data_IF_853046656287
#
_entry.id   IF_853046656287
#
_cell.length_a   1.000
_cell.length_b   1.000
_cell.length_c   1.000
_cell.angle_alpha   90.00
_cell.angle_beta   90.00
_cell.angle_gamma   90.00
#
_symmetry.space_group_name_H-M   'P 1'
#
loop_
_entity.id
_entity.type
_entity.pdbx_description
1 polymer ?
#
# COMPACT_ATOMS: atom_id res chain seq x y z
N UNK A 1 -78.69 -83.36 -69.04
CA UNK A 1 -79.75 -83.23 -69.88
C UNK A 1 -80.09 -82.64 -70.92
N UNK A 2 -80.67 -83.43 -71.52
CA UNK A 2 -81.05 -82.92 -73.08
C UNK A 2 -82.06 -82.00 -72.90
N UNK A 3 -82.46 -80.69 -73.61
CA UNK A 3 -83.68 -79.86 -73.26
C UNK A 3 -84.56 -79.72 -74.28
N UNK A 4 -85.51 -80.69 -73.98
CA UNK A 4 -86.82 -80.77 -75.45
C UNK A 4 -88.13 -80.00 -75.44
N UNK A 5 -87.92 -79.14 -76.30
CA UNK A 5 -89.94 -78.19 -76.61
C UNK A 5 -90.57 -78.89 -77.57
N UNK A 6 -91.24 -79.87 -76.91
CA UNK A 6 -92.42 -80.92 -77.98
C UNK A 6 -93.13 -79.94 -78.97
N UNK A 7 -93.41 -78.58 -78.32
CA UNK A 7 -94.28 -77.90 -79.53
C UNK A 7 -93.06 -77.44 -80.68
N UNK A 8 -92.75 -76.86 -80.41
CA UNK A 8 -91.76 -76.20 -81.41
C UNK A 8 -90.52 -77.59 -81.93
N UNK A 9 -90.64 -78.77 -81.54
CA UNK A 9 -89.87 -79.95 -81.68
C UNK A 9 -88.10 -79.82 -81.83
N UNK A 10 -88.20 -78.57 -80.68
CA UNK A 10 -86.50 -78.02 -80.59
C UNK A 10 -85.55 -78.59 -79.21
N UNK A 11 -84.37 -79.22 -79.87
CA UNK A 11 -83.84 -79.76 -78.70
C UNK A 11 -82.23 -79.04 -78.40
N UNK A 12 -82.10 -78.98 -77.40
CA UNK A 12 -80.81 -78.58 -77.00
C UNK A 12 -80.09 -79.01 -76.13
N UNK A 13 -78.83 -79.71 -75.81
CA UNK A 13 -78.31 -79.36 -74.27
C UNK A 13 -77.89 -78.43 -73.33
N UNK A 14 -77.87 -77.19 -73.88
CA UNK A 14 -77.62 -76.06 -72.74
C UNK A 14 -78.96 -75.44 -72.27
N UNK A 15 -79.02 -75.19 -71.30
CA UNK A 15 -80.07 -74.55 -70.48
C UNK A 15 -80.41 -73.03 -71.05
N UNK A 16 -79.33 -72.66 -71.31
CA UNK A 16 -79.54 -70.97 -71.60
C UNK A 16 -80.21 -70.81 -73.08
N UNK A 17 -79.57 -71.41 -74.08
CA UNK A 17 -80.41 -71.83 -75.20
C UNK A 17 -82.08 -72.27 -75.17
N UNK A 18 -82.46 -73.07 -74.18
CA UNK A 18 -83.34 -73.21 -74.01
C UNK A 18 -84.31 -72.36 -73.33
N UNK A 19 -83.58 -71.77 -72.52
CA UNK A 19 -84.28 -70.72 -71.89
C UNK A 19 -84.52 -69.47 -72.84
N UNK A 20 -83.66 -69.08 -73.61
CA UNK A 20 -83.83 -67.57 -74.68
C UNK A 20 -84.52 -68.72 -75.47
N UNK A 21 -85.01 -69.50 -76.37
CA UNK A 21 -85.89 -70.60 -77.31
C UNK A 21 -87.10 -69.99 -76.18
N UNK A 22 -87.61 -70.47 -74.98
CA UNK A 22 -88.82 -70.36 -74.55
C UNK A 22 -89.24 -68.47 -74.37
N UNK A 23 -88.17 -67.68 -74.76
CA UNK A 23 -88.55 -66.35 -74.87
C UNK A 23 -88.62 -66.16 -76.22
N UNK A 24 -88.16 -67.03 -76.95
CA UNK A 24 -88.47 -66.43 -78.62
C UNK A 24 -89.70 -66.60 -79.07
N UNK A 25 -90.04 -65.45 -80.03
CA UNK A 25 -91.77 -65.27 -80.15
C UNK A 25 -92.30 -66.38 -81.51
N UNK A 26 -90.96 -67.24 -81.92
CA UNK A 26 -91.88 -68.29 -82.65
C UNK A 26 -92.20 -69.64 -81.90
N UNK A 27 -91.22 -69.76 -80.41
CA UNK A 27 -92.15 -70.50 -79.49
C UNK A 27 -93.26 -70.34 -78.77
N UNK A 28 -93.62 -68.80 -78.18
CA UNK A 28 -94.97 -68.26 -78.14
C UNK A 28 -95.92 -68.75 -79.03
N UNK A 29 -95.48 -68.49 -80.20
CA UNK A 29 -96.50 -68.32 -81.34
C UNK A 29 -97.16 -70.04 -81.44
N UNK A 30 -96.15 -71.42 -81.44
CA UNK A 30 -96.04 -72.61 -81.13
C UNK A 30 -97.10 -73.07 -80.07
N UNK A 31 -96.83 -72.66 -79.24
CA UNK A 31 -97.64 -72.65 -77.71
C UNK A 31 -99.13 -72.16 -78.08
N UNK A 32 -98.97 -70.97 -78.45
CA UNK A 32 -100.48 -70.51 -78.77
C UNK A 32 -101.44 -71.28 -79.81
N UNK A 33 -100.55 -71.82 -80.55
CA UNK A 33 -101.38 -72.71 -81.61
C UNK A 33 -101.78 -74.30 -80.68
N UNK A 34 -100.55 -74.58 -79.96
CA UNK A 34 -101.09 -76.06 -78.67
C UNK A 34 -102.23 -75.86 -78.11
N UNK A 35 -102.09 -74.62 -77.42
CA UNK A 35 -102.95 -73.71 -76.64
C UNK A 35 -104.56 -73.52 -77.88
N UNK A 36 -104.34 -73.11 -78.66
CA UNK A 36 -105.82 -73.30 -79.51
C UNK A 36 -106.15 -74.49 -79.85
N UNK A 37 -105.83 -75.51 -80.21
CA UNK A 37 -106.31 -76.93 -80.21
C UNK A 37 -106.57 -77.63 -79.03
N UNK A 38 -106.31 -77.02 -78.03
CA UNK A 38 -106.88 -77.70 -76.76
C UNK A 38 -108.04 -76.79 -76.49
N UNK A 39 -109.29 -78.53 -76.02
CA UNK A 39 -110.29 -78.00 -75.88
C UNK A 39 -110.92 -77.24 -74.71
N UNK A 40 -112.12 -76.55 -75.08
CA UNK A 40 -112.60 -75.71 -74.07
C UNK A 40 -112.65 -75.79 -72.90
N UNK A 41 -112.35 -77.38 -72.06
CA UNK A 41 -112.54 -77.53 -70.40
C UNK A 41 -110.90 -77.03 -70.24
N UNK A 42 -109.67 -77.36 -70.62
CA UNK A 42 -108.83 -77.50 -70.29
C UNK A 42 -108.20 -75.82 -70.13
N UNK A 43 -108.44 -75.17 -71.62
CA UNK A 43 -108.28 -74.08 -71.25
C UNK A 43 -108.87 -73.14 -69.71
N UNK A 44 -109.70 -73.58 -69.96
CA UNK A 44 -110.80 -72.95 -68.47
C UNK A 44 -110.18 -73.74 -67.17
N UNK A 45 -109.27 -74.53 -67.02
CA UNK A 45 -108.85 -75.17 -66.06
C UNK A 45 -107.28 -74.53 -65.61
N UNK A 46 -107.27 -74.50 -67.29
CA UNK A 46 -105.38 -73.68 -67.10
C UNK A 46 -105.68 -71.81 -66.21
N UNK A 47 -107.01 -71.06 -66.69
CA UNK A 47 -107.22 -69.82 -66.43
C UNK A 47 -107.47 -70.02 -64.99
N UNK A 48 -108.23 -70.88 -64.86
CA UNK A 48 -108.85 -70.93 -63.16
C UNK A 48 -107.63 -71.01 -62.30
N UNK A 49 -106.60 -72.10 -62.52
CA UNK A 49 -105.25 -72.07 -61.63
C UNK A 49 -104.66 -71.01 -62.13
N UNK A 50 -104.79 -69.65 -63.42
CA UNK A 50 -103.80 -69.09 -63.08
C UNK A 50 -104.49 -67.64 -62.32
N UNK A 51 -105.79 -67.54 -62.38
CA UNK A 51 -106.63 -66.74 -61.04
C UNK A 51 -106.52 -66.98 -59.90
N UNK A 52 -106.44 -68.57 -59.50
CA UNK A 52 -106.16 -68.39 -57.75
C UNK A 52 -104.95 -68.62 -57.62
N UNK A 53 -103.88 -68.57 -58.30
CA UNK A 53 -102.29 -68.07 -58.32
C UNK A 53 -102.64 -66.58 -58.50
N UNK A 54 -102.97 -65.78 -59.06
CA UNK A 54 -102.95 -64.22 -58.55
C UNK A 54 -103.29 -63.68 -57.70
N UNK A 55 -104.94 -64.44 -57.19
CA UNK A 55 -105.41 -64.05 -56.03
C UNK A 55 -104.44 -64.24 -54.60
N UNK A 56 -103.73 -65.70 -54.56
CA UNK A 56 -102.75 -66.08 -53.65
C UNK A 56 -101.18 -64.89 -53.74
N UNK A 57 -100.54 -64.21 -54.80
CA UNK A 57 -100.34 -63.40 -55.12
C UNK A 57 -100.56 -61.75 -54.48
N UNK A 58 -101.82 -61.12 -54.95
CA UNK A 58 -102.63 -60.17 -54.45
C UNK A 58 -102.29 -60.55 -52.53
N UNK A 59 -103.39 -61.45 -51.98
CA UNK A 59 -103.18 -61.66 -50.32
C UNK A 59 -101.92 -61.31 -49.86
N UNK A 60 -100.59 -61.96 -50.78
CA UNK A 60 -99.68 -61.72 -49.83
C UNK A 60 -98.87 -60.29 -49.68
N UNK A 61 -99.03 -59.96 -51.39
CA UNK A 61 -98.72 -58.61 -51.39
C UNK A 61 -99.06 -57.74 -50.63
N UNK A 62 -100.69 -57.72 -50.36
CA UNK A 62 -101.27 -56.94 -49.00
C UNK A 62 -101.35 -57.29 -47.96
N UNK A 63 -100.38 -58.64 -47.54
CA UNK A 63 -100.03 -58.56 -45.95
C UNK A 63 -98.35 -57.83 -45.79
N UNK A 64 -98.10 -57.85 -47.10
CA UNK A 64 -96.53 -57.27 -46.84
C UNK A 64 -97.19 -55.40 -47.03
N UNK A 65 -97.57 -55.21 -47.58
CA UNK A 65 -97.53 -53.61 -47.66
C UNK A 65 -98.31 -52.77 -45.78
N UNK A 66 -99.02 -53.97 -45.54
CA UNK A 66 -99.57 -54.15 -43.98
C UNK A 66 -98.62 -53.92 -42.85
N UNK A 67 -97.69 -55.10 -43.45
CA UNK A 67 -96.33 -54.63 -42.65
C UNK A 67 -95.73 -53.82 -42.78
N UNK A 68 -95.02 -53.25 -43.62
CA UNK A 68 -94.27 -52.34 -43.83
C UNK A 68 -94.81 -51.04 -43.63
N UNK A 69 -96.37 -50.54 -43.49
CA UNK A 69 -96.90 -49.51 -42.89
C UNK A 69 -96.95 -49.29 -41.43
N UNK A 70 -97.01 -50.79 -40.77
CA UNK A 70 -96.37 -50.66 -39.81
C UNK A 70 -95.05 -50.66 -39.11
N UNK A 71 -94.04 -51.15 -39.39
CA UNK A 71 -92.84 -50.93 -39.54
C UNK A 71 -92.16 -49.45 -39.84
N UNK A 72 -93.07 -48.31 -40.42
CA UNK A 72 -92.97 -47.14 -40.85
C UNK A 72 -93.50 -46.34 -39.58
N UNK A 73 -94.29 -47.08 -39.30
CA UNK A 73 -95.18 -46.48 -37.88
C UNK A 73 -94.32 -46.08 -36.67
N UNK A 74 -93.66 -47.66 -36.40
CA UNK A 74 -92.60 -47.37 -35.24
C UNK A 74 -91.29 -46.87 -35.64
N UNK A 75 -90.98 -47.21 -36.74
CA UNK A 75 -89.25 -46.20 -37.31
C UNK A 75 -89.75 -44.59 -36.62
N UNK A 76 -90.79 -44.33 -36.99
CA UNK A 76 -91.17 -42.62 -36.70
C UNK A 76 -91.26 -42.58 -35.33
N UNK A 77 -91.62 -43.32 -34.27
CA UNK A 77 -91.92 -42.86 -33.20
C UNK A 77 -90.13 -43.18 -32.24
N UNK A 78 -89.46 -44.16 -33.01
CA UNK A 78 -87.91 -44.28 -32.22
C UNK A 78 -87.66 -42.89 -32.82
N UNK A 79 -87.71 -42.22 -34.18
CA UNK A 79 -87.18 -41.13 -34.53
C UNK A 79 -87.13 -40.18 -33.74
N UNK A 80 -88.88 -39.64 -33.44
CA UNK A 80 -89.14 -38.55 -32.13
C UNK A 80 -88.55 -39.29 -31.47
N UNK A 81 -88.48 -39.88 -30.97
CA UNK A 81 -87.62 -39.79 -29.31
C UNK A 81 -86.00 -39.96 -29.39
N UNK A 82 -85.38 -40.09 -30.24
CA UNK A 82 -84.19 -39.95 -30.56
C UNK A 82 -83.91 -38.09 -30.44
N UNK A 83 -84.97 -37.51 -31.32
CA UNK A 83 -84.33 -36.35 -31.41
C UNK A 83 -84.59 -35.50 -30.66
N UNK A 84 -86.08 -35.79 -29.84
CA UNK A 84 -86.04 -35.28 -28.42
C UNK A 84 -84.58 -35.56 -27.43
N UNK A 85 -84.29 -36.59 -27.48
CA UNK A 85 -83.08 -36.50 -26.57
C UNK A 85 -81.89 -35.63 -26.57
N UNK A 86 -81.83 -36.18 -28.16
CA UNK A 86 -81.00 -35.34 -29.06
C UNK A 86 -80.68 -33.76 -28.57
N UNK A 87 -82.16 -33.34 -28.40
CA UNK A 87 -82.17 -31.83 -28.14
C UNK A 87 -81.88 -31.34 -27.11
N UNK A 88 -82.41 -32.32 -25.74
CA UNK A 88 -82.17 -32.03 -24.38
C UNK A 88 -80.71 -32.04 -24.35
N UNK A 89 -79.34 -32.90 -24.41
CA UNK A 89 -78.22 -33.24 -24.34
C UNK A 89 -77.68 -31.88 -24.89
N UNK A 90 -77.94 -31.50 -26.38
CA UNK A 90 -77.67 -30.38 -26.80
C UNK A 90 -78.17 -29.07 -25.94
N UNK A 91 -78.88 -29.12 -25.61
CA UNK A 91 -79.48 -27.58 -24.40
C UNK A 91 -78.44 -28.00 -23.00
N UNK A 92 -78.13 -29.06 -22.49
CA UNK A 92 -76.97 -28.86 -21.66
C UNK A 92 -75.61 -28.92 -21.64
N UNK A 93 -75.00 -29.14 -23.18
CA UNK A 93 -74.10 -29.10 -23.50
C UNK A 93 -73.62 -27.70 -23.58
N UNK A 94 -74.69 -27.02 -24.37
CA UNK A 94 -74.48 -25.87 -24.60
C UNK A 94 -74.80 -25.00 -22.94
N UNK A 95 -75.27 -25.31 -22.18
CA UNK A 95 -74.98 -24.69 -21.04
C UNK A 95 -73.91 -24.75 -19.89
N UNK A 96 -73.62 -26.14 -20.15
CA UNK A 96 -72.13 -26.07 -19.67
C UNK A 96 -70.93 -25.44 -20.12
N UNK A 97 -70.60 -25.59 -21.76
CA UNK A 97 -70.11 -24.74 -22.33
C UNK A 97 -69.99 -23.21 -21.55
N UNK A 98 -71.39 -22.58 -22.21
CA UNK A 98 -71.53 -21.37 -21.25
C UNK A 98 -71.14 -20.81 -19.77
N UNK A 99 -71.21 -22.19 -19.10
CA UNK A 99 -70.66 -22.01 -17.83
C UNK A 99 -69.07 -22.40 -18.00
N UNK A 100 -67.99 -22.73 -18.85
CA UNK A 100 -66.88 -22.93 -19.18
C UNK A 100 -66.23 -21.40 -19.55
N UNK A 101 -67.21 -20.68 -20.66
CA UNK A 101 -66.79 -19.93 -20.79
C UNK A 101 -66.72 -18.62 -20.13
N UNK A 102 -68.37 -18.45 -19.74
CA UNK A 102 -68.01 -17.25 -18.23
C UNK A 102 -66.53 -17.21 -17.45
N UNK A 103 -66.32 -18.59 -16.97
CA UNK A 103 -65.44 -18.78 -16.11
C UNK A 103 -64.01 -18.34 -16.74
N UNK A 104 -63.47 -18.75 -17.90
CA UNK A 104 -62.36 -18.61 -18.87
C UNK A 104 -62.70 -16.50 -18.66
N UNK A 105 -63.60 -15.96 -19.20
CA UNK A 105 -63.68 -14.81 -19.24
C UNK A 105 -63.51 -13.83 -18.30
N UNK A 106 -63.68 -14.40 -16.85
CA UNK A 106 -63.86 -13.76 -15.32
C UNK A 106 -62.45 -13.94 -14.99
N UNK A 107 -61.54 -14.94 -15.61
CA UNK A 107 -60.30 -15.08 -15.09
C UNK A 107 -59.47 -14.44 -16.04
N UNK A 108 -59.24 -13.99 -17.44
CA UNK A 108 -59.27 -13.35 -18.06
C UNK A 108 -58.79 -11.41 -17.87
N UNK A 109 -60.09 -11.10 -17.40
CA UNK A 109 -60.45 -9.87 -16.75
C UNK A 109 -59.57 -9.99 -15.55
N UNK A 110 -59.91 -10.90 -14.46
CA UNK A 110 -58.43 -10.70 -13.53
C UNK A 110 -56.97 -10.86 -13.99
N UNK A 111 -56.98 -11.02 -14.69
CA UNK A 111 -55.56 -11.11 -15.21
C UNK A 111 -55.13 -9.46 -15.51
N UNK A 112 -55.83 -9.05 -16.98
CA UNK A 112 -55.86 -7.83 -17.05
C UNK A 112 -55.64 -6.65 -16.15
N UNK A 113 -56.62 -6.77 -15.05
CA UNK A 113 -56.35 -6.13 -14.24
C UNK A 113 -54.99 -6.37 -13.34
N UNK A 114 -54.84 -7.24 -13.25
CA UNK A 114 -53.22 -7.54 -11.89
C UNK A 114 -52.30 -7.32 -13.13
N UNK A 115 -52.20 -7.34 -14.42
CA UNK A 115 -51.09 -6.80 -15.31
C UNK A 115 -51.18 -4.82 -15.41
N UNK A 116 -52.31 -4.80 -14.99
CA UNK A 116 -52.56 -3.04 -15.24
C UNK A 116 -51.78 -2.57 -14.23
N UNK A 117 -52.16 -3.13 -12.54
CA UNK A 117 -51.30 -2.86 -11.60
C UNK A 117 -49.84 -2.96 -11.49
N UNK A 118 -49.62 -4.08 -11.71
CA UNK A 118 -47.96 -4.27 -11.88
C UNK A 118 -47.25 -3.23 -12.84
N UNK A 119 -47.88 -2.90 -13.81
CA UNK A 119 -47.42 -1.73 -14.42
C UNK A 119 -47.40 -0.72 -13.95
N UNK A 120 -48.29 -0.22 -13.06
CA UNK A 120 -48.49 1.33 -12.62
C UNK A 120 -47.35 1.10 -10.99
N UNK A 121 -47.26 0.20 -10.64
CA UNK A 121 -45.97 -0.15 -9.48
C UNK A 121 -44.60 0.09 -10.37
N UNK A 122 -44.67 -0.59 -11.21
CA UNK A 122 -42.74 -0.58 -12.02
C UNK A 122 -42.88 0.63 -12.25
N UNK A 123 -43.87 1.46 -12.63
CA UNK A 123 -43.16 2.97 -13.19
C UNK A 123 -43.49 3.98 -11.85
N UNK A 124 -43.75 3.06 -10.28
CA UNK A 124 -43.76 4.11 -9.61
C UNK A 124 -42.25 3.76 -9.08
N UNK A 125 -42.19 2.42 -8.98
CA UNK A 125 -40.65 2.18 -8.46
C UNK A 125 -39.30 2.99 -9.48
N UNK A 126 -39.90 2.84 -10.94
CA UNK A 126 -38.49 3.72 -11.63
C UNK A 126 -38.36 5.07 -11.28
N UNK A 127 -39.64 5.42 -11.13
CA UNK A 127 -39.61 7.45 -10.60
C UNK A 127 -39.11 7.20 -9.04
N UNK A 128 -38.93 6.35 -8.14
CA UNK A 128 -37.97 6.36 -6.94
C UNK A 128 -36.99 5.96 -7.70
N UNK A 129 -36.55 4.93 -8.07
CA UNK A 129 -34.92 4.89 -8.04
C UNK A 129 -34.91 6.09 -9.08
N UNK A 130 -34.91 7.02 -9.51
CA UNK A 130 -34.98 7.98 -10.55
C UNK A 130 -33.74 8.92 -9.47
N UNK A 131 -34.93 9.45 -8.70
CA UNK A 131 -34.91 10.40 -7.15
C UNK A 131 -33.64 9.54 -6.42
N UNK A 132 -33.38 8.74 -6.05
CA UNK A 132 -32.47 7.86 -5.22
C UNK A 132 -31.06 8.15 -6.46
N UNK A 133 -31.09 7.72 -7.56
CA UNK A 133 -29.69 8.37 -8.11
C UNK A 133 -29.21 9.98 -7.85
N UNK A 134 -30.54 9.94 -8.04
CA UNK A 134 -29.88 11.87 -8.50
C UNK A 134 -29.46 12.21 -6.51
N UNK A 135 -30.08 12.02 -6.02
CA UNK A 135 -29.71 12.05 -4.03
C UNK A 135 -28.56 11.42 -4.22
N UNK A 136 -27.90 10.28 -4.61
CA UNK A 136 -26.75 9.63 -4.28
C UNK A 136 -25.43 10.19 -5.20
N UNK A 137 -26.06 11.16 -6.28
CA UNK A 137 -24.90 12.14 -6.82
C UNK A 137 -25.14 13.36 -6.12
N UNK A 138 -25.73 13.90 -5.59
CA UNK A 138 -25.65 15.32 -4.75
C UNK A 138 -24.73 15.12 -3.46
N UNK A 139 -25.08 13.44 -2.77
CA UNK A 139 -24.09 13.44 -1.77
C UNK A 139 -23.10 12.78 -1.97
N UNK A 140 -22.51 12.16 -3.11
CA UNK A 140 -21.17 12.20 -3.73
C UNK A 140 -20.58 13.36 -4.16
N UNK A 141 -20.80 14.94 -4.69
CA UNK A 141 -20.43 15.57 -4.93
C UNK A 141 -20.42 16.59 -3.73
N UNK A 142 -20.87 16.73 -2.77
CA UNK A 142 -20.86 17.61 -1.84
C UNK A 142 -19.77 16.73 -0.52
N UNK A 143 -19.21 15.34 -0.66
CA UNK A 143 -18.51 14.10 -0.15
C UNK A 143 -16.63 14.73 -0.58
N UNK A 144 -16.99 15.33 -1.84
CA UNK A 144 -15.75 15.72 -2.63
C UNK A 144 -15.49 16.90 -2.14
N UNK A 145 -16.40 17.62 -2.07
CA UNK A 145 -16.27 19.24 -1.47
C UNK A 145 -15.85 19.28 -0.36
N UNK A 146 -15.92 18.50 0.54
CA UNK A 146 -15.42 18.18 2.07
C UNK A 146 -14.21 17.84 2.05
N UNK A 147 -13.98 16.90 1.39
CA UNK A 147 -12.51 16.32 0.84
C UNK A 147 -11.55 17.31 0.58
N UNK A 148 -11.80 17.90 -0.17
CA UNK A 148 -11.26 19.10 -0.72
C UNK A 148 -10.71 20.32 0.38
N UNK A 149 -11.68 20.48 1.07
CA UNK A 149 -11.57 21.92 2.21
C UNK A 149 -10.67 21.13 2.81
N UNK A 150 -10.77 19.64 3.34
CA UNK A 150 -9.80 19.24 4.43
C UNK A 150 -8.43 19.15 4.17
N UNK A 151 -8.10 18.78 2.63
CA UNK A 151 -7.21 18.67 1.85
C UNK A 151 -6.17 19.97 2.06
N UNK A 152 -7.33 21.05 2.24
CA UNK A 152 -6.50 22.75 2.05
C UNK A 152 -6.35 22.95 3.56
N UNK A 153 -7.09 22.06 4.37
CA UNK A 153 -6.48 22.63 5.49
C UNK A 153 -5.60 22.00 6.33
N UNK A 154 -5.67 20.78 5.83
CA UNK A 154 -4.24 20.13 6.17
C UNK A 154 -2.97 20.89 5.64
N UNK A 155 -3.08 21.16 4.12
CA UNK A 155 -2.03 21.83 3.40
C UNK A 155 -1.57 23.43 4.28
N UNK A 156 -2.33 23.89 4.62
CA UNK A 156 -2.22 25.02 5.64
C UNK A 156 -1.21 24.58 7.16
N UNK A 157 -1.98 23.86 7.57
CA UNK A 157 -1.44 23.27 9.02
C UNK A 157 0.51 22.36 8.66
N UNK A 158 0.69 22.08 7.77
CA UNK A 158 1.61 21.57 7.38
C UNK A 158 2.54 23.06 7.24
N UNK A 159 2.43 24.03 6.26
CA UNK A 159 3.36 25.06 6.04
C UNK A 159 3.58 25.52 7.48
N UNK A 160 2.43 25.95 8.44
CA UNK A 160 2.54 26.64 9.51
C UNK A 160 3.36 25.75 10.85
N UNK A 161 3.69 24.26 10.32
CA UNK A 161 4.51 23.83 10.84
C UNK A 161 6.12 23.49 10.53
N UNK A 162 5.95 23.78 9.06
CA UNK A 162 7.54 23.99 8.97
C UNK A 162 8.15 24.92 8.99
N UNK A 163 7.09 26.18 8.97
CA UNK A 163 7.64 27.67 9.32
C UNK A 163 7.95 27.39 10.88
N UNK A 164 7.45 26.88 12.20
CA UNK A 164 7.45 26.86 13.19
C UNK A 164 8.83 26.12 13.68
N UNK A 165 9.26 25.08 12.70
CA UNK A 165 10.31 24.00 12.55
C UNK A 165 11.40 24.96 12.39
N UNK A 166 11.54 25.76 11.34
CA UNK A 166 12.54 26.64 10.80
C UNK A 166 12.39 27.67 11.52
N UNK A 167 11.68 28.09 12.50
CA UNK A 167 11.90 28.93 13.45
C UNK A 167 12.53 28.67 14.95
N UNK A 168 12.56 27.05 15.18
CA UNK A 168 13.04 26.16 16.31
C UNK A 168 14.43 26.32 15.73
N UNK A 169 14.81 25.77 14.46
CA UNK A 169 16.46 25.22 14.06
C UNK A 169 16.93 26.82 14.34
N UNK A 170 16.37 27.84 14.07
CA UNK A 170 17.23 28.76 13.77
C UNK A 170 17.35 29.70 15.41
N UNK A 171 16.69 29.48 16.12
CA UNK A 171 16.59 29.71 17.66
C UNK A 171 17.83 28.39 18.13
N UNK A 172 17.58 27.53 18.02
CA UNK A 172 18.63 26.25 18.37
C UNK A 172 20.36 26.29 17.69
N UNK A 173 20.21 27.42 16.93
CA UNK A 173 21.43 27.39 15.98
C UNK A 173 22.17 28.59 16.83
N UNK A 174 21.08 30.09 16.72
CA UNK A 174 21.58 30.69 17.62
C UNK A 174 21.64 30.68 18.69
N UNK A 175 21.31 29.83 20.07
CA UNK A 175 21.42 29.25 21.04
C UNK A 175 22.66 28.12 21.41
N UNK A 176 23.20 27.66 20.55
CA UNK A 176 24.32 26.61 20.26
C UNK A 176 25.52 27.57 21.71
N UNK A 177 25.81 26.77 22.53
CA UNK A 177 26.37 27.04 23.09
C UNK A 177 28.57 26.41 22.47
N UNK A 178 29.07 27.65 23.05
CA UNK A 178 30.70 27.16 21.96
C UNK A 178 30.65 25.42 22.27
N UNK A 179 30.74 25.01 23.31
CA UNK A 179 30.78 23.43 23.22
C UNK A 179 30.67 22.87 22.56
N UNK A 180 29.07 23.33 22.53
CA UNK A 180 27.78 22.42 21.65
C UNK A 180 28.54 22.49 20.15
N UNK A 181 29.28 23.80 20.19
CA UNK A 181 29.33 24.00 18.51
C UNK A 181 30.68 22.78 17.92
N UNK A 182 31.42 23.31 19.07
CA UNK A 182 32.96 22.48 19.00
C UNK A 182 32.78 20.94 18.66
N UNK A 183 32.14 20.72 19.37
CA UNK A 183 31.88 18.98 20.09
C UNK A 183 31.09 18.79 18.16
N UNK A 184 29.69 19.67 17.34
CA UNK A 184 29.42 19.37 16.65
C UNK A 184 30.33 19.15 15.35
N UNK A 185 31.15 20.38 15.19
CA UNK A 185 31.49 20.83 13.88
C UNK A 185 33.12 20.19 13.81
N UNK A 186 33.87 19.97 14.87
CA UNK A 186 35.18 19.68 14.98
C UNK A 186 35.56 18.85 15.01
N UNK A 187 35.56 17.22 14.41
CA UNK A 187 35.76 16.08 14.27
C UNK A 187 37.28 15.71 14.02
N UNK A 188 38.03 16.63 14.26
CA UNK A 188 39.89 15.81 13.63
C UNK A 188 40.41 14.84 14.99
N UNK A 189 41.66 14.85 14.58
CA UNK A 189 41.87 13.12 15.49
C UNK A 189 42.97 14.07 16.38
N UNK A 190 43.45 15.26 15.91
CA UNK A 190 44.56 15.87 17.11
C UNK A 190 44.06 15.99 18.93
N UNK A 191 44.83 15.05 19.14
CA UNK A 191 44.33 15.16 21.06
C UNK A 191 45.27 15.95 22.05
N UNK A 192 45.17 16.37 22.78
CA UNK A 192 45.55 16.94 23.79
C UNK A 192 46.47 15.39 24.44
N UNK A 193 47.94 15.33 24.48
CA UNK A 193 49.15 14.22 24.84
C UNK A 193 49.59 15.31 26.00
N UNK A 194 49.73 14.30 27.36
CA UNK A 194 51.15 14.69 27.65
C UNK A 194 52.06 14.51 27.14
N UNK A 195 52.74 16.12 27.48
CA UNK A 195 54.30 16.09 26.69
C UNK A 195 55.07 15.10 27.77
N UNK A 196 56.17 14.42 27.05
CA UNK A 196 57.18 14.12 27.31
C UNK A 196 58.59 14.51 27.15
N UNK A 197 59.48 14.74 28.23
CA UNK A 197 60.38 15.43 28.10
C UNK A 197 61.75 15.82 26.98
N UNK A 198 61.43 14.85 26.40
CA UNK A 198 62.23 14.96 24.47
C UNK A 198 61.12 16.24 23.57
N UNK A 199 59.65 16.00 23.79
CA UNK A 199 59.05 16.85 23.49
C UNK A 199 59.49 18.50 24.09
N UNK A 200 59.38 18.49 25.22
CA UNK A 200 59.17 19.52 25.90
C UNK A 200 60.72 20.37 25.67
N UNK A 201 61.88 19.82 26.10
CA UNK A 201 63.19 20.44 25.73
C UNK A 201 63.05 20.50 24.11
N UNK A 202 62.71 20.36 23.24
CA UNK A 202 62.15 20.79 22.02
C UNK A 202 61.38 22.19 21.56
N UNK A 203 60.22 21.48 22.79
CA UNK A 203 59.86 23.22 22.91
C UNK A 203 60.39 24.15 23.49
N UNK A 204 61.16 23.95 24.12
CA UNK A 204 62.51 25.01 25.31
C UNK A 204 63.12 25.43 24.54
N UNK A 205 63.92 24.58 23.30
CA UNK A 205 65.15 24.86 22.69
C UNK A 205 65.27 25.70 21.41
N UNK A 206 63.75 26.41 21.59
CA UNK A 206 63.69 28.03 20.67
C UNK A 206 62.91 29.31 21.27
N UNK A 207 62.63 30.26 21.11
CA UNK A 207 62.16 31.55 21.67
C UNK A 207 60.99 31.91 20.35
N UNK A 208 59.55 32.48 20.74
CA UNK A 208 59.22 33.06 19.80
C UNK A 208 59.72 34.41 19.78
N UNK A 209 59.97 35.18 18.49
CA UNK A 209 60.41 36.87 18.45
C UNK A 209 58.99 37.71 18.53
N UNK A 210 58.83 38.81 18.34
CA UNK A 210 57.90 39.90 18.27
C UNK A 210 57.67 39.49 16.85
N UNK A 211 57.85 39.22 15.97
CA UNK A 211 57.07 38.84 14.85
C UNK A 211 56.37 36.95 14.56
N UNK A 212 56.44 36.52 15.49
CA UNK A 212 56.07 35.11 15.94
C UNK A 212 56.91 34.61 15.10
N UNK A 213 58.31 34.67 14.83
CA UNK A 213 58.81 33.55 14.21
C UNK A 213 59.73 32.76 15.12
N UNK A 214 60.34 31.19 15.05
CA UNK A 214 60.82 30.61 15.74
C UNK A 214 62.33 30.57 15.83
N UNK A 215 63.43 31.15 17.02
CA UNK A 215 64.85 31.58 16.83
C UNK A 215 64.93 30.12 17.75
N UNK A 216 65.83 29.28 17.24
CA UNK A 216 66.04 27.74 17.48
C UNK A 216 67.67 28.49 18.37
N UNK A 217 68.02 27.98 19.85
CA UNK A 217 69.07 27.83 20.38
C UNK A 217 69.89 26.91 20.03
N UNK A 218 71.14 27.18 19.67
CA UNK A 218 72.51 26.16 19.35
C UNK A 218 72.51 24.75 19.80
N UNK A 219 72.80 25.00 21.42
CA UNK A 219 72.46 24.02 22.40
C UNK A 219 71.83 24.41 24.08
N UNK A 220 71.75 23.43 24.64
CA UNK A 220 70.26 23.06 25.94
C UNK A 220 71.48 24.30 27.02
N UNK A 221 72.50 24.57 27.40
CA UNK A 221 73.25 25.87 27.77
C UNK A 221 72.41 27.18 27.37
N UNK A 222 71.87 28.03 26.22
CA UNK A 222 71.54 28.57 25.79
C UNK A 222 70.22 28.75 26.10
N UNK A 223 69.48 27.68 26.33
CA UNK A 223 68.08 27.60 26.41
C UNK A 223 67.67 27.99 27.55
N UNK A 224 68.70 27.13 28.79
CA UNK A 224 68.77 27.20 30.17
C UNK A 224 69.06 29.00 30.63
N UNK A 225 70.35 29.38 29.64
CA UNK A 225 70.35 31.22 30.34
C UNK A 225 69.11 31.88 29.97
N UNK A 226 68.52 30.98 28.53
CA UNK A 226 67.72 32.39 28.12
C UNK A 226 66.72 32.01 29.57
N UNK A 227 66.02 30.95 29.56
CA UNK A 227 65.41 30.40 30.62
C UNK A 227 65.35 31.97 32.07
N UNK A 228 66.61 31.69 32.58
CA UNK A 228 67.22 32.46 33.73
C UNK A 228 66.73 33.78 33.34
N UNK A 229 67.34 34.05 31.98
CA UNK A 229 67.03 35.54 31.87
C UNK A 229 65.48 36.01 31.90
N UNK A 230 64.71 35.24 31.22
CA UNK A 230 63.07 35.16 31.47
C UNK A 230 62.61 35.35 32.89
N UNK A 231 63.40 34.85 33.74
CA UNK A 231 62.56 34.55 35.35
C UNK A 231 63.36 35.32 35.75
N UNK A 232 64.14 36.22 35.62
CA UNK A 232 64.56 37.29 36.12
C UNK A 232 64.04 38.60 35.93
N UNK A 233 63.72 38.87 34.22
CA UNK A 233 62.94 39.83 33.58
C UNK A 233 61.31 39.43 34.47
N UNK A 234 60.99 38.69 35.05
CA UNK A 234 59.35 38.19 35.26
C UNK A 234 58.83 37.86 33.54
N UNK A 235 59.41 37.36 32.91
CA UNK A 235 58.88 37.05 31.34
C UNK A 235 58.69 35.76 31.18
N UNK A 236 58.52 34.92 32.54
CA UNK A 236 58.97 33.38 32.00
C UNK A 236 57.79 32.67 31.81
N UNK A 237 56.41 33.39 32.33
CA UNK A 237 55.27 33.09 32.18
C UNK A 237 54.81 32.89 30.98
N UNK A 238 54.84 34.30 29.97
CA UNK A 238 54.69 34.80 28.53
C UNK A 238 55.67 33.96 27.71
N UNK A 239 57.23 33.81 27.86
CA UNK A 239 57.98 32.64 26.96
C UNK A 239 57.36 31.21 27.08
N UNK A 240 57.29 31.03 28.17
CA UNK A 240 55.99 29.38 28.16
C UNK A 240 54.77 28.98 27.36
N UNK A 241 54.46 30.15 28.04
CA UNK A 241 53.10 30.91 26.63
C UNK A 241 52.97 30.81 25.41
N UNK A 242 53.97 31.38 25.12
CA UNK A 242 54.39 31.53 23.49
C UNK A 242 54.59 30.74 22.97
N UNK A 243 55.79 29.50 23.67
CA UNK A 243 55.97 28.25 23.08
C UNK A 243 54.59 27.14 23.07
N UNK A 244 53.92 27.42 24.13
CA UNK A 244 52.41 26.76 23.84
C UNK A 244 51.68 27.28 22.88
N UNK A 245 51.72 27.96 22.71
CA UNK A 245 50.79 29.02 21.54
C UNK A 245 51.62 28.57 20.44
N UNK A 246 52.72 28.81 20.15
CA UNK A 246 52.97 28.27 18.65
C UNK A 246 52.86 26.67 18.13
N UNK A 247 52.49 25.46 19.01
CA UNK A 247 52.43 24.27 19.23
C UNK A 247 51.24 23.83 19.27
N UNK A 248 50.32 24.60 19.46
CA UNK A 248 48.84 24.15 20.01
C UNK A 248 48.18 25.01 18.83
N UNK A 249 48.21 26.25 19.11
CA UNK A 249 47.45 27.06 18.33
C UNK A 249 47.57 27.10 16.59
N UNK A 250 47.08 26.26 16.48
CA UNK A 250 46.73 26.04 14.76
C UNK A 250 46.19 26.39 13.88
N UNK A 251 45.72 26.36 12.92
CA UNK A 251 44.21 26.43 12.30
C UNK A 251 43.04 25.88 13.11
N UNK A 252 42.24 26.73 13.23
CA UNK A 252 40.88 26.74 13.85
C UNK A 252 40.55 25.25 14.09
N UNK A 253 40.39 24.78 12.97
CA UNK A 253 40.08 23.05 12.78
C UNK A 253 41.04 22.20 13.42
N UNK A 254 42.22 22.38 13.81
CA UNK A 254 43.01 21.33 14.32
C UNK A 254 43.51 21.83 15.77
N UNK A 255 42.41 22.55 16.03
CA UNK A 255 43.58 22.78 17.89
C UNK A 255 43.07 21.49 18.43
N UNK A 256 44.12 20.82 19.63
CA UNK A 256 43.72 20.71 20.56
C UNK A 256 42.89 20.81 21.59
N UNK A 257 42.81 21.66 21.93
CA UNK A 257 41.64 22.31 22.30
C UNK A 257 41.20 23.93 22.41
N UNK A 258 40.08 24.58 23.18
CA UNK A 258 39.36 25.97 22.73
C UNK A 258 38.75 26.45 24.18
N UNK A 259 39.42 26.89 24.66
CA UNK A 259 38.30 28.35 25.94
C UNK A 259 37.38 28.30 25.22
N UNK A 260 36.23 28.43 25.89
CA UNK A 260 34.81 28.50 26.10
C UNK A 260 34.49 29.62 26.44
N UNK A 261 35.41 30.51 28.01
CA UNK A 261 35.20 31.04 28.81
C UNK A 261 36.05 31.42 29.87
N UNK A 262 36.71 32.63 29.17
CA UNK A 262 37.69 33.65 29.24
C UNK A 262 37.69 33.38 30.66
N UNK A 263 37.01 34.06 31.44
CA UNK A 263 36.77 34.26 33.26
C UNK A 263 37.03 33.16 34.09
N UNK A 264 36.35 32.14 33.51
CA UNK A 264 36.21 30.89 34.30
C UNK A 264 37.36 29.93 34.18
N UNK A 265 38.21 29.89 33.15
CA UNK A 265 39.29 29.45 32.15
C UNK A 265 38.74 27.62 31.94
N UNK A 266 37.26 28.15 31.38
CA UNK A 266 36.81 26.69 30.75
C UNK A 266 37.26 26.17 29.37
N UNK A 267 37.57 25.35 29.23
CA UNK A 267 38.11 24.78 28.30
C UNK A 267 37.25 23.67 27.67
N UNK A 268 37.15 23.18 26.27
CA UNK A 268 36.86 22.06 25.86
C UNK A 268 38.24 21.58 24.98
N UNK A 269 38.40 20.07 25.74
CA UNK A 269 40.28 19.66 25.39
C UNK A 269 39.56 18.13 24.25
N UNK A 270 40.46 18.24 23.44
CA UNK A 270 40.52 16.67 22.35
C UNK A 270 41.09 15.46 23.24
N UNK A 271 40.22 14.37 23.23
CA UNK A 271 41.22 13.57 24.04
C UNK A 271 40.41 12.06 23.64
N UNK A 272 41.82 11.36 23.28
CA UNK A 272 41.15 9.69 22.98
C UNK A 272 41.13 8.93 24.22
N UNK A 273 39.95 8.01 24.33
CA UNK A 273 39.75 7.24 25.74
C UNK A 273 38.63 5.97 25.27
N UNK A 274 38.95 5.09 25.63
CA UNK A 274 38.18 3.79 25.28
C UNK A 274 38.16 3.71 23.67
N UNK A 275 39.27 3.72 22.95
CA UNK A 275 38.97 3.73 21.39
C UNK A 275 38.77 5.14 20.43
N UNK A 276 38.07 6.08 21.39
CA UNK A 276 37.48 6.78 20.74
C UNK A 276 38.03 8.37 20.86
N UNK A 277 38.00 9.25 19.74
CA UNK A 277 38.12 10.87 19.89
C UNK A 277 37.01 11.25 20.77
N UNK A 278 37.05 12.37 21.44
CA UNK A 278 36.44 13.18 22.62
C UNK A 278 36.37 14.21 22.59
N UNK A 279 35.72 14.92 22.69
CA UNK A 279 35.71 16.56 23.62
C UNK A 279 35.41 16.22 24.66
N UNK A 280 35.92 16.69 25.82
CA UNK A 280 35.78 16.54 26.87
C UNK A 280 35.70 18.19 27.88
N UNK A 281 34.93 18.45 28.66
CA UNK A 281 34.82 19.92 29.41
C UNK A 281 36.43 19.55 30.17
N UNK A 282 36.92 20.72 30.33
CA UNK A 282 38.21 20.91 31.28
C UNK A 282 37.67 22.08 31.86
N UNK A 283 37.31 21.89 33.20
CA UNK A 283 36.96 23.22 33.62
C UNK A 283 38.40 23.92 34.70
N UNK A 284 38.53 25.15 34.73
CA UNK A 284 40.01 25.66 34.99
C UNK A 284 41.12 25.05 34.61
N UNK A 285 41.22 24.54 33.26
CA UNK A 285 42.50 23.64 32.17
C UNK A 285 42.82 22.97 33.42
N UNK A 286 42.38 21.95 34.40
CA UNK A 286 43.18 20.98 34.89
C UNK A 286 44.02 19.94 34.08
N UNK A 287 42.93 19.50 32.61
CA UNK A 287 43.87 18.37 31.84
C UNK A 287 45.08 19.66 30.85
N UNK A 288 44.60 20.54 31.06
CA UNK A 288 45.70 21.92 30.13
C UNK A 288 47.25 21.29 30.67
N UNK A 289 46.62 21.78 32.41
CA UNK A 289 47.80 22.09 33.08
C UNK A 289 48.29 20.44 33.37
N UNK A 290 47.96 19.82 33.75
CA UNK A 290 48.12 18.35 33.64
C UNK A 290 48.97 17.41 32.73
N UNK A 291 48.60 17.86 31.41
CA UNK A 291 49.64 17.30 30.41
C UNK A 291 50.06 18.42 29.41
N UNK A 292 50.43 19.40 29.98
CA UNK A 292 50.94 20.67 29.19
C UNK A 292 51.67 21.22 30.09
N UNK A 293 51.06 22.01 30.96
CA UNK A 293 51.94 22.84 31.93
C UNK A 293 53.22 22.55 32.60
N UNK A 294 52.37 21.87 34.08
CA UNK A 294 52.64 20.99 35.06
C UNK A 294 54.89 20.45 34.31
N UNK A 295 54.06 19.30 33.25
CA UNK A 295 55.33 18.85 33.05
C UNK A 295 56.64 19.56 32.24
N UNK A 296 56.23 20.84 31.29
CA UNK A 296 56.76 21.71 31.08
C UNK A 296 57.88 22.81 32.06
N UNK A 297 57.23 22.85 33.66
CA UNK A 297 57.54 23.59 34.77
C UNK A 297 58.64 22.68 35.10
N UNK A 298 58.21 21.09 35.59
CA UNK A 298 59.06 20.19 35.46
C UNK A 298 60.08 19.84 35.16
N UNK A 299 60.16 20.23 33.17
CA UNK A 299 61.39 19.80 32.54
C UNK A 299 62.24 20.94 32.80
N UNK A 300 61.33 22.25 33.31
CA UNK A 300 62.84 23.35 33.47
C UNK A 300 63.67 23.13 34.76
N UNK A 301 62.94 22.83 35.62
CA UNK A 301 64.07 22.40 36.71
C UNK A 301 64.62 21.51 36.41
N UNK A 302 64.52 20.42 36.10
CA UNK A 302 65.58 19.41 35.53
C UNK A 302 66.50 19.80 34.52
N UNK A 303 65.98 20.88 33.94
CA UNK A 303 67.16 21.60 32.80
C UNK A 303 68.29 22.36 33.61
N UNK A 304 67.81 23.30 34.33
CA UNK A 304 68.42 23.58 35.21
C UNK A 304 69.34 22.82 36.37
N UNK A 305 68.86 21.72 36.52
CA UNK A 305 69.73 21.18 37.63
C UNK A 305 70.59 20.04 36.41
N UNK A 306 70.27 19.84 35.44
CA UNK A 306 71.50 19.13 34.44
C UNK A 306 72.71 20.26 34.17
N UNK A 307 71.84 21.73 34.06
CA UNK A 307 73.30 22.42 33.72
C UNK A 307 74.07 22.73 34.77
N UNK A 308 73.62 22.83 36.16
CA UNK A 308 74.54 22.82 37.31
C UNK A 308 75.29 21.82 37.33
N UNK A 309 74.68 20.77 37.22
CA UNK A 309 75.72 19.38 36.61
C UNK A 309 76.64 18.78 35.85
N UNK A 310 76.75 20.09 34.65
CA UNK A 310 77.35 19.77 33.76
C UNK A 310 79.00 19.86 33.84
N UNK A 311 80.05 18.76 33.51
CA UNK A 311 81.13 19.00 33.90
C UNK A 311 82.02 20.06 33.47
N UNK A 312 81.47 20.41 32.56
CA UNK A 312 82.13 21.49 31.85
C UNK A 312 82.18 22.96 32.66
N UNK A 313 80.72 22.98 33.43
CA UNK A 313 80.46 23.79 34.55
C UNK A 313 81.54 23.55 36.05
N UNK A 314 81.28 22.09 36.02
CA UNK A 314 81.78 22.07 37.45
C UNK A 314 83.32 21.91 36.97
N UNK A 315 83.98 22.26 35.86
CA UNK A 315 85.38 21.91 35.84
C UNK A 315 85.65 23.25 35.83
N UNK A 316 84.55 24.32 35.15
CA UNK A 316 85.28 25.92 35.29
C UNK A 316 84.83 26.24 37.29
N UNK A 317 83.98 25.34 37.67
CA UNK A 317 84.21 25.89 39.21
C UNK A 317 85.49 25.33 39.84
N UNK A 318 85.70 24.20 39.28
CA UNK A 318 87.08 23.38 40.06
C UNK A 318 88.17 24.08 39.59
N UNK A 319 88.33 24.62 38.67
CA UNK A 319 89.82 25.41 37.59
C UNK A 319 89.76 26.42 38.41
N UNK A 320 88.48 27.22 39.01
CA UNK A 320 88.64 28.78 39.49
C UNK A 320 88.52 28.64 40.98
N UNK A 321 88.01 27.49 41.71
CA UNK A 321 88.15 27.08 43.11
C UNK A 321 90.04 27.07 43.56
N UNK A 322 90.64 26.33 42.43
CA UNK A 322 91.86 25.70 42.92
C UNK A 322 92.75 26.94 42.57
N UNK A 323 92.75 28.23 41.73
CA UNK A 323 92.95 29.19 41.59
C UNK A 323 92.47 30.23 42.95
N UNK A 324 91.77 30.29 43.31
CA UNK A 324 91.26 31.36 43.96
C UNK A 324 90.29 30.68 45.01
N UNK A 325 90.71 30.84 46.51
CA UNK A 325 90.05 30.00 47.41
C UNK A 325 88.50 30.30 47.83
N UNK A 326 88.01 31.64 47.59
CA UNK A 326 87.04 32.26 47.71
C UNK A 326 86.77 32.96 46.26
N UNK A 327 86.17 32.35 45.51
CA UNK A 327 85.27 33.68 44.25
C UNK A 327 83.58 33.94 44.76
N UNK A 328 83.70 34.64 44.90
CA UNK A 328 82.03 34.54 45.63
C UNK A 328 81.04 34.63 44.83
N UNK A 329 81.32 35.28 43.36
CA UNK A 329 80.79 35.31 41.46
C UNK A 329 80.30 33.84 41.53
N UNK A 330 81.01 32.78 41.88
CA UNK A 330 80.66 31.44 41.11
C UNK A 330 80.11 30.44 42.33
N UNK A 331 79.70 31.32 43.54
CA UNK A 331 79.28 30.61 44.49
C UNK A 331 77.55 31.16 44.94
N UNK A 332 77.43 32.67 44.00
CA UNK A 332 76.70 33.37 43.79
C UNK A 332 75.81 32.91 42.91
N UNK A 333 76.40 32.47 41.50
CA UNK A 333 76.08 32.15 40.53
C UNK A 333 75.39 30.96 40.84
N UNK A 334 75.84 30.16 41.82
CA UNK A 334 74.80 28.72 42.15
C UNK A 334 73.67 28.57 42.70
N UNK A 335 73.69 29.23 43.75
CA UNK A 335 72.96 30.13 44.50
C UNK A 335 71.72 30.61 44.09
N UNK A 336 72.15 31.03 43.05
CA UNK A 336 70.90 31.52 41.85
C UNK A 336 70.34 31.17 41.17
N UNK A 337 70.63 30.01 40.72
CA UNK A 337 70.00 28.23 40.19
C UNK A 337 69.71 28.18 40.86
N UNK A 338 69.82 27.86 42.21
CA UNK A 338 68.94 26.90 43.21
C UNK A 338 67.72 27.86 43.86
N UNK A 339 68.16 29.23 43.98
CA UNK A 339 66.97 29.62 44.61
C UNK A 339 65.98 29.84 43.32
N UNK A 340 66.45 29.99 42.33
CA UNK A 340 65.45 30.35 40.87
C UNK A 340 64.55 28.78 41.15
N UNK A 341 65.09 27.57 41.11
CA UNK A 341 64.86 26.25 40.91
C UNK A 341 63.46 25.92 42.15
N UNK A 342 64.12 26.67 43.15
CA UNK A 342 63.24 26.19 44.83
C UNK A 342 62.32 27.42 44.74
N UNK A 343 61.98 28.45 44.16
CA UNK A 343 60.73 29.00 43.81
C UNK A 343 60.07 28.84 42.84
N UNK A 344 60.59 28.20 41.49
CA UNK A 344 59.62 27.76 40.65
C UNK A 344 58.83 26.38 41.24
N UNK A 345 59.69 25.69 42.06
CA UNK A 345 58.80 24.51 42.26
C UNK A 345 57.93 24.86 43.39
N UNK A 346 58.04 25.67 44.32
CA UNK A 346 57.36 26.15 45.43
C UNK A 346 56.01 27.21 44.74
N UNK A 347 56.39 27.43 43.56
CA UNK A 347 54.85 27.99 42.69
C UNK A 347 54.29 27.41 41.89
N UNK A 348 54.71 26.38 41.71
CA UNK A 348 54.36 24.98 40.63
C UNK A 348 53.53 24.19 42.01
N UNK A 349 53.83 23.99 43.04
CA UNK A 349 52.96 23.32 44.43
C UNK A 349 51.97 23.95 44.69
N UNK A 350 52.11 25.51 44.64
CA UNK A 350 51.00 26.51 45.15
C UNK A 350 50.21 26.54 43.75
N UNK A 351 50.08 25.58 42.69
CA UNK A 351 49.60 26.14 41.00
C UNK A 351 49.51 27.26 40.68
N UNK A 352 50.23 29.00 41.69
CA UNK A 352 50.15 29.90 40.99
C UNK A 352 50.79 30.68 39.15
N UNK A 353 51.95 29.03 39.39
CA UNK A 353 52.62 29.50 37.74
C UNK A 353 51.93 28.93 37.20
N UNK A 354 50.94 27.73 37.36
CA UNK A 354 50.43 27.15 36.42
C UNK A 354 49.00 27.75 35.79
N UNK A 355 48.25 28.39 36.82
CA UNK A 355 47.50 29.10 36.39
C UNK A 355 48.03 30.30 36.16
N UNK A 356 48.89 31.11 35.99
CA UNK A 356 49.47 32.35 35.45
C UNK A 356 49.72 32.14 33.50
N UNK A 357 50.33 30.78 33.48
CA UNK A 357 50.43 30.34 32.03
C UNK A 357 48.84 29.79 31.69
N UNK A 358 48.49 29.46 31.92
CA UNK A 358 46.67 29.21 31.58
C UNK A 358 46.12 30.44 31.21
N UNK A 359 46.03 31.39 32.23
CA UNK A 359 45.49 32.84 31.81
C UNK A 359 46.23 33.00 30.63
N UNK A 360 47.60 33.45 30.45
CA UNK A 360 48.41 34.25 29.08
C UNK A 360 47.84 33.16 27.87
N UNK A 361 47.57 32.35 28.13
CA UNK A 361 47.21 31.59 26.51
C UNK A 361 45.73 31.47 26.79
N UNK A 362 45.01 31.63 27.23
CA UNK A 362 43.44 31.20 27.80
C UNK A 362 43.13 32.65 26.57
N UNK A 363 43.39 33.83 25.98
CA UNK A 363 43.02 35.10 25.30
C UNK A 363 42.98 34.15 23.80
N UNK A 364 44.42 33.68 23.37
CA UNK A 364 44.64 33.45 22.21
C UNK A 364 43.92 31.81 21.94
N UNK A 365 43.68 31.29 22.21
CA UNK A 365 42.94 29.93 22.54
C UNK A 365 41.42 30.37 22.69
N UNK A 366 40.50 31.54 22.52
CA UNK A 366 39.71 31.96 22.72
C UNK A 366 38.73 31.06 21.46
N UNK A 367 37.33 30.15 21.42
CA UNK A 367 36.71 30.21 20.66
C UNK A 367 35.29 30.92 20.08
N UNK A 368 35.31 32.09 19.48
CA UNK A 368 34.43 32.71 18.68
C UNK A 368 33.58 32.00 17.84
N UNK A 369 32.20 31.43 18.47
CA UNK A 369 31.42 31.18 18.31
C UNK A 369 30.76 31.75 17.76
N UNK A 370 30.76 31.08 15.72
CA UNK A 370 29.89 31.84 14.61
C UNK A 370 28.70 31.85 15.32
N UNK A 371 27.67 31.14 15.91
CA UNK A 371 26.27 31.21 15.99
C UNK A 371 25.93 32.78 16.94
N UNK A 372 26.67 33.30 17.62
CA UNK A 372 26.43 34.44 18.84
C UNK A 372 27.21 35.48 17.97
N UNK A 373 27.64 35.54 16.55
CA UNK A 373 28.41 36.67 15.95
C UNK A 373 27.63 37.37 15.61
N UNK A 374 26.59 36.71 15.15
CA UNK A 374 25.69 37.87 14.19
C UNK A 374 25.00 38.87 15.02
N UNK A 375 25.21 38.91 16.41
CA UNK A 375 24.44 39.76 17.00
C UNK A 375 25.23 41.55 17.60
N UNK A 376 25.87 41.49 17.05
CA UNK A 376 27.30 42.75 16.85
C UNK A 376 27.43 43.28 15.97
#
# INVERSE_FOLDING_TARGET
>A
MKYSCKPCKFYTIYKTRYDTHLATQKHSRNMQIEFDNMTADDKISILKLQLENAKLQLALKTSEVKKEKQIKKELSKIVVKQAKENKKQLKNERKEAEKIFKKQLTKELKLKMKIQMQKKLVKKVEGDTFKIKEENIRVKEEKIKVEKENIKVKEKNMKQKDEQISLLKDICDKSMSSAKYIIKHYNHKNTLKKLNSIEIRKMLGYRINKNGEKITFDNLGQSVNYIKMMYDDKKLIEHIGDVIISKYLKNDDERSFFSTDLNRLNYIVRTYKGGKFLWQKDKGGDLIKAQVINPMLHEICVMIADHCKNKKYLERMKEDYDRHMEDPDLISEYTEWHMMVSAIEEKMNSNILSNNILNYITTKFHFNNPTKAIEE
#
